data_IF_866064242805
#
_entry.id   IF_866064242805
#
_cell.length_a   1.000
_cell.length_b   1.000
_cell.length_c   1.000
_cell.angle_alpha   90.00
_cell.angle_beta   90.00
_cell.angle_gamma   90.00
#
_symmetry.space_group_name_H-M   'P 1'
#
loop_
_entity.id
_entity.type
_entity.pdbx_description
1 polymer ?
#
# COMPACT_ATOMS: atom_id res chain seq x y z
N UNK A 1 26.10 -41.26 -0.92
CA UNK A 1 24.69 -40.58 -0.90
C UNK A 1 25.31 -39.23 0.18
N UNK A 2 25.46 -38.61 -0.75
CA UNK A 2 25.86 -36.64 -0.51
C UNK A 2 24.66 -35.75 -0.81
N UNK A 3 23.87 -35.61 -0.09
CA UNK A 3 22.90 -34.25 0.14
C UNK A 3 23.38 -33.12 -0.52
N UNK A 4 23.31 -33.01 -1.31
CA UNK A 4 23.69 -31.23 -2.32
C UNK A 4 22.64 -30.92 -1.40
N UNK A 5 23.53 -29.80 -0.29
CA UNK A 5 22.84 -28.87 0.31
C UNK A 5 22.25 -27.75 -0.64
N UNK A 6 20.83 -27.64 -1.22
CA UNK A 6 20.31 -26.42 -2.16
C UNK A 6 20.99 -25.28 -1.15
N UNK A 7 21.60 -24.66 -1.70
CA UNK A 7 21.96 -23.67 -1.45
C UNK A 7 20.69 -22.45 -1.46
N UNK A 8 20.74 -22.12 -0.37
CA UNK A 8 18.81 -21.46 0.34
C UNK A 8 19.25 -20.11 -0.77
N UNK A 9 18.64 -19.91 -1.69
CA UNK A 9 18.64 -18.57 -2.11
C UNK A 9 18.12 -17.62 -1.31
N UNK A 10 18.81 -16.59 -1.13
CA UNK A 10 18.97 -15.49 -0.39
C UNK A 10 17.51 -15.02 -0.64
N UNK A 11 17.21 -14.64 0.68
CA UNK A 11 15.21 -14.50 0.72
C UNK A 11 15.31 -12.77 -0.18
N UNK A 12 14.12 -12.74 -1.02
CA UNK A 12 14.07 -11.46 -2.01
C UNK A 12 13.61 -10.36 -0.92
N UNK A 13 13.53 -10.77 0.80
CA UNK A 13 13.54 -9.64 1.54
C UNK A 13 14.79 -8.79 2.08
N UNK A 14 15.91 -9.67 1.66
CA UNK A 14 17.37 -10.29 2.10
C UNK A 14 18.34 -8.16 2.03
N UNK A 15 18.34 -7.98 2.89
CA UNK A 15 18.70 -6.42 2.85
C UNK A 15 18.24 -5.37 3.09
N UNK A 16 16.85 -5.38 3.13
CA UNK A 16 15.94 -4.64 3.63
C UNK A 16 16.21 -3.67 5.19
N UNK A 17 15.72 -2.39 5.15
CA UNK A 17 16.17 -1.72 6.44
C UNK A 17 14.93 -2.23 7.17
N UNK A 18 15.11 -3.07 7.47
CA UNK A 18 13.84 -3.39 9.30
C UNK A 18 13.15 -2.63 10.21
N UNK A 19 14.33 -1.34 10.64
CA UNK A 19 14.13 -0.37 11.39
C UNK A 19 13.28 0.81 10.55
N UNK A 20 13.19 1.11 9.16
CA UNK A 20 12.54 2.17 8.58
C UNK A 20 11.76 1.42 8.33
N UNK A 21 10.90 0.17 7.97
CA UNK A 21 9.80 -0.39 7.83
C UNK A 21 9.30 -0.56 9.07
N UNK A 22 10.00 -0.65 10.44
CA UNK A 22 9.16 -0.75 11.64
C UNK A 22 8.22 0.70 11.86
N UNK A 23 9.72 1.87 11.51
CA UNK A 23 9.07 3.17 11.77
C UNK A 23 7.73 3.45 11.31
N UNK A 24 7.94 2.65 9.53
CA UNK A 24 6.35 3.15 8.27
C UNK A 24 5.64 2.86 8.99
N UNK A 25 5.42 1.15 9.90
CA UNK A 25 4.39 0.61 10.25
C UNK A 25 3.89 1.34 11.31
N UNK A 26 4.81 1.98 12.04
CA UNK A 26 4.53 2.50 13.13
C UNK A 26 3.42 3.73 12.92
N UNK A 27 3.74 4.56 12.18
CA UNK A 27 3.19 5.68 11.64
C UNK A 27 2.10 5.24 11.10
N UNK A 28 1.45 4.61 10.68
CA UNK A 28 0.44 3.51 9.85
C UNK A 28 -0.57 3.50 10.74
N UNK A 29 0.29 2.51 11.98
CA UNK A 29 -1.06 2.18 12.78
C UNK A 29 -1.06 3.56 13.82
N UNK A 30 -0.24 4.74 14.00
CA UNK A 30 -0.89 5.89 14.89
C UNK A 30 -2.03 6.27 13.62
N UNK A 31 -2.03 6.45 11.95
CA UNK A 31 -2.71 7.42 11.40
C UNK A 31 -4.14 6.36 11.29
N UNK A 32 -3.97 4.81 11.16
CA UNK A 32 -5.19 3.73 11.93
C UNK A 32 -5.96 4.10 12.83
N UNK A 33 -5.41 4.35 14.22
CA UNK A 33 -6.20 4.75 15.07
C UNK A 33 -6.58 6.05 14.87
N UNK A 34 -6.18 7.13 14.20
CA UNK A 34 -6.52 8.70 14.37
C UNK A 34 -7.96 8.50 13.61
N UNK A 35 -7.99 7.93 12.64
CA UNK A 35 -9.03 7.63 10.97
C UNK A 35 -10.36 6.80 12.35
N UNK A 36 -10.02 5.71 12.99
CA UNK A 36 -10.90 5.44 14.20
C UNK A 36 -11.87 6.30 14.96
N UNK A 37 -10.65 7.24 15.48
CA UNK A 37 -11.02 8.18 16.29
C UNK A 37 -11.83 9.06 15.66
N UNK A 38 -11.93 9.91 14.94
CA UNK A 38 -12.47 10.62 13.95
C UNK A 38 -13.49 10.19 12.78
N UNK A 39 -13.82 8.82 13.08
CA UNK A 39 -14.67 7.81 12.36
C UNK A 39 -15.62 8.36 13.37
N UNK A 40 -15.67 7.73 14.73
CA UNK A 40 -16.22 7.62 15.77
C UNK A 40 -16.90 8.93 16.17
N UNK A 41 -16.29 10.11 16.26
CA UNK A 41 -16.51 11.52 16.41
C UNK A 41 -17.34 11.91 15.86
N UNK A 42 -17.36 11.46 14.72
CA UNK A 42 -18.56 11.74 13.16
C UNK A 42 -17.59 13.74 12.97
N UNK A 43 -15.88 13.59 13.17
CA UNK A 43 -15.40 14.47 12.57
C UNK A 43 -14.78 14.38 11.14
N UNK A 44 -16.24 14.68 10.07
CA UNK A 44 -16.36 13.99 8.80
C UNK A 44 -15.58 14.95 7.62
N UNK A 45 -15.13 16.01 8.17
CA UNK A 45 -13.94 16.65 6.95
C UNK A 45 -12.70 16.25 7.39
N UNK A 46 -12.14 16.11 8.37
CA UNK A 46 -10.90 15.90 9.20
C UNK A 46 -10.69 14.05 8.59
N UNK A 47 -11.91 13.36 8.91
CA UNK A 47 -11.63 12.01 8.73
C UNK A 47 -11.50 12.34 7.01
N UNK A 48 -12.42 12.71 6.16
CA UNK A 48 -12.24 12.98 4.67
C UNK A 48 -10.30 13.13 4.39
N UNK A 49 -10.72 14.33 5.00
CA UNK A 49 -9.16 14.81 4.46
C UNK A 49 -7.54 13.70 4.60
N UNK A 50 -7.82 13.36 5.71
CA UNK A 50 -6.83 12.52 6.34
C UNK A 50 -6.97 11.01 5.64
N UNK A 51 -8.34 10.44 5.41
CA UNK A 51 -8.37 9.36 4.96
C UNK A 51 -7.92 9.19 3.40
N UNK A 52 -7.95 10.09 2.47
CA UNK A 52 -7.65 10.70 1.17
C UNK A 52 -6.08 11.09 0.75
N UNK A 53 -5.29 11.49 2.26
CA UNK A 53 -3.77 12.15 2.17
C UNK A 53 -4.07 13.45 1.57
N UNK A 54 -4.94 14.18 2.06
CA UNK A 54 -5.14 15.57 1.79
C UNK A 54 -4.47 16.35 2.58
N UNK A 55 -4.50 16.41 4.03
CA UNK A 55 -3.42 16.34 5.09
C UNK A 55 -2.54 15.70 5.50
N UNK A 56 -2.21 14.81 5.47
CA UNK A 56 -1.14 13.74 5.91
C UNK A 56 -1.08 12.43 5.30
N UNK A 57 -0.19 12.74 4.39
CA UNK A 57 0.14 11.31 3.03
C UNK A 57 0.11 10.04 3.92
N UNK A 58 0.48 9.38 5.12
CA UNK A 58 0.41 8.66 6.17
C UNK A 58 -1.44 7.81 5.55
N UNK A 59 -1.91 8.88 5.50
CA UNK A 59 -3.70 8.16 5.27
C UNK A 59 -4.03 7.50 4.20
N UNK A 60 -3.18 7.98 3.41
CA UNK A 60 -2.79 7.30 1.61
C UNK A 60 -2.21 7.49 0.70
N UNK A 61 -1.06 7.07 0.59
CA UNK A 61 0.64 6.99 -0.40
C UNK A 61 -0.36 7.43 -1.37
N UNK A 62 -1.51 6.23 -2.03
CA UNK A 62 -1.68 6.11 -3.47
C UNK A 62 -2.29 7.38 -3.31
N UNK A 63 -3.48 7.75 -2.76
CA UNK A 63 -4.12 9.20 -3.25
C UNK A 63 -2.61 10.44 -3.51
N UNK A 64 -2.40 10.33 -2.37
CA UNK A 64 -0.63 11.23 -2.16
C UNK A 64 -0.05 11.42 -3.35
N UNK A 65 0.50 10.63 -4.00
CA UNK A 65 1.61 9.96 -5.13
C UNK A 65 1.10 10.93 -6.42
N UNK A 66 -0.18 11.10 -6.29
CA UNK A 66 -0.91 10.99 -7.62
C UNK A 66 -1.92 12.68 -7.39
N UNK A 67 -1.74 13.02 -6.34
CA UNK A 67 -2.45 14.64 -5.93
C UNK A 67 -4.06 14.13 -6.34
N UNK A 68 -4.87 12.65 -5.41
CA UNK A 68 -5.43 12.16 -6.13
C UNK A 68 -6.45 12.66 -4.98
N UNK A 69 -6.62 12.85 -3.99
CA UNK A 69 -7.25 13.96 -2.77
C UNK A 69 -7.85 14.98 -3.32
N UNK A 70 -7.49 15.82 -3.34
CA UNK A 70 -7.77 16.80 -3.80
C UNK A 70 -8.87 17.11 -5.18
N UNK A 71 -8.28 15.90 -6.18
CA UNK A 71 -9.04 15.39 -7.35
C UNK A 71 -10.91 14.97 -7.41
N UNK A 72 -10.54 14.12 -5.69
CA UNK A 72 -11.85 13.42 -5.36
C UNK A 72 -12.60 14.19 -5.06
N UNK A 73 -12.48 15.15 -4.24
CA UNK A 73 -13.12 16.19 -3.64
C UNK A 73 -13.36 17.41 -4.37
N UNK A 74 -12.94 17.79 -5.04
CA UNK A 74 -13.34 19.07 -6.75
C UNK A 74 -13.86 18.37 -7.77
N UNK A 75 -14.54 16.89 -8.22
CA UNK A 75 -15.08 16.34 -8.86
C UNK A 75 -15.98 15.34 -8.88
N UNK A 76 -16.32 15.53 -7.46
CA UNK A 76 -17.77 14.62 -6.91
C UNK A 76 -18.83 15.57 -6.11
N UNK A 77 -20.04 15.66 -6.56
CA UNK A 77 -21.08 16.29 -5.98
C UNK A 77 -21.34 15.26 -4.51
N UNK A 78 -20.61 16.20 -3.13
CA UNK A 78 -20.82 15.89 -2.12
C UNK A 78 -19.61 14.76 -1.44
N UNK A 79 -19.05 15.13 -2.40
CA UNK A 79 -17.72 14.15 -2.71
C UNK A 79 -17.41 13.59 -0.80
N UNK A 80 -17.28 14.41 -0.12
CA UNK A 80 -17.18 13.98 1.24
C UNK A 80 -18.10 13.23 2.26
N UNK A 81 -19.19 13.18 2.06
CA UNK A 81 -20.27 12.53 2.26
C UNK A 81 -20.31 11.36 1.61
N UNK A 82 -19.94 11.04 0.13
CA UNK A 82 -19.57 9.63 -0.57
C UNK A 82 -18.32 8.79 -0.30
N UNK A 83 -17.17 9.82 0.09
CA UNK A 83 -16.13 9.19 0.62
C UNK A 83 -16.33 8.35 2.24
N UNK A 84 -17.29 9.51 3.08
CA UNK A 84 -17.84 8.93 4.31
C UNK A 84 -18.48 7.99 4.35
N UNK A 85 -19.70 7.65 2.95
CA UNK A 85 -20.29 6.34 3.26
C UNK A 85 -19.56 5.44 2.50
N UNK A 86 -18.46 5.24 2.05
CA UNK A 86 -17.75 4.26 1.38
C UNK A 86 -16.85 3.78 2.53
N UNK A 87 -16.52 4.53 3.18
CA UNK A 87 -15.60 4.45 4.84
C UNK A 87 -16.67 3.57 5.44
N UNK A 88 -18.01 4.28 6.04
CA UNK A 88 -18.71 3.65 6.45
C UNK A 88 -19.24 1.67 5.91
N UNK A 89 -19.18 1.44 4.67
CA UNK A 89 -19.43 0.07 4.35
C UNK A 89 -18.00 -0.52 4.25
N UNK A 90 -16.34 0.05 4.61
CA UNK A 90 -15.35 -0.81 4.68
C UNK A 90 -15.30 -1.34 6.36
N UNK A 91 -15.38 -0.29 7.23
CA UNK A 91 -15.29 -0.60 8.33
C UNK A 91 -16.34 -2.08 8.50
N UNK A 92 -17.80 -2.33 7.99
CA UNK A 92 -18.55 -3.51 7.75
C UNK A 92 -18.07 -5.22 7.45
N UNK A 93 -17.12 -4.66 6.26
CA UNK A 93 -16.45 -5.74 5.33
C UNK A 93 -16.59 -6.93 6.27
N UNK A 94 -16.46 -8.10 5.72
CA UNK A 94 -16.04 -9.34 6.87
C UNK A 94 -14.86 -9.76 5.72
N UNK A 95 -14.20 -9.55 4.22
CA UNK A 95 -13.59 -9.98 3.79
C UNK A 95 -13.18 -8.87 2.42
N UNK A 96 -11.61 -8.77 3.03
CA UNK A 96 -11.19 -7.84 1.89
C UNK A 96 -11.69 -8.04 0.29
N UNK A 97 -11.70 -9.15 -0.10
CA UNK A 97 -12.01 -9.58 -1.15
C UNK A 97 -13.20 -8.90 -1.92
N UNK A 98 -13.89 -8.17 -0.86
CA UNK A 98 -15.12 -7.67 -1.53
C UNK A 98 -14.89 -5.70 -1.51
N UNK A 99 -13.86 -5.34 -1.40
CA UNK A 99 -12.90 -4.15 -1.61
C UNK A 99 -13.61 -3.32 -3.03
N UNK A 100 -12.75 -4.33 -4.07
CA UNK A 100 -13.18 -3.71 -5.26
C UNK A 100 -14.48 -3.51 -5.91
N UNK A 101 -15.35 -4.35 -5.29
CA UNK A 101 -16.57 -3.78 -5.30
C UNK A 101 -17.51 -2.98 -4.70
N UNK A 102 -17.02 -2.36 -3.52
CA UNK A 102 -17.59 -1.64 -3.18
C UNK A 102 -17.11 -0.19 -3.25
N UNK A 103 -15.45 -0.38 -4.13
CA UNK A 103 -15.65 1.00 -5.03
C UNK A 103 -15.66 1.43 -5.94
N UNK A 104 -16.19 0.11 -6.99
CA UNK A 104 -16.71 0.50 -8.19
C UNK A 104 -18.06 0.75 -8.05
N UNK A 105 -19.16 0.15 -6.93
CA UNK A 105 -19.95 0.51 -6.65
C UNK A 105 -20.02 2.00 -6.20
N UNK A 106 -19.39 2.65 -5.67
CA UNK A 106 -19.24 4.24 -4.86
C UNK A 106 -19.13 5.20 -6.06
N UNK A 107 -18.70 4.87 -7.72
CA UNK A 107 -18.86 5.64 -8.27
C UNK A 107 -18.20 6.64 -8.05
N UNK A 108 -17.45 7.14 -7.40
CA UNK A 108 -16.09 7.96 -6.77
C UNK A 108 -15.29 8.87 -8.19
N UNK A 109 -15.32 9.71 -8.98
CA UNK A 109 -14.24 9.92 -9.60
C UNK A 109 -12.99 9.92 -8.94
N UNK A 110 -11.97 9.42 -9.71
CA UNK A 110 -10.62 9.66 -9.23
C UNK A 110 -10.65 8.35 -8.07
N UNK A 111 -11.31 7.48 -7.41
CA UNK A 111 -11.38 6.73 -6.56
C UNK A 111 -10.81 5.65 -7.08
N UNK A 112 -9.88 5.26 -7.70
CA UNK A 112 -9.43 3.84 -7.96
C UNK A 112 -8.94 2.87 -6.86
N UNK A 113 -8.33 1.54 -7.42
CA UNK A 113 -8.62 0.37 -6.69
C UNK A 113 -7.27 0.81 -5.75
N UNK A 114 -6.48 1.57 -6.22
CA UNK A 114 -5.01 2.08 -5.13
C UNK A 114 -5.66 2.64 -3.82
N UNK A 115 -6.21 3.64 -4.23
CA UNK A 115 -6.54 4.43 -3.57
C UNK A 115 -7.78 3.75 -2.68
N UNK A 116 -8.83 3.43 -2.85
CA UNK A 116 -9.98 2.83 -1.94
C UNK A 116 -9.65 1.32 -1.18
N UNK A 117 -8.53 0.56 -1.89
CA UNK A 117 -7.97 -0.69 -1.12
C UNK A 117 -7.23 -0.15 0.04
N UNK A 118 -6.31 0.97 -0.18
CA UNK A 118 -5.60 1.41 1.01
C UNK A 118 -6.16 2.07 1.89
N UNK A 119 -7.35 3.23 1.39
CA UNK A 119 -8.35 3.52 2.59
C UNK A 119 -8.85 2.47 3.16
N UNK A 120 -9.41 1.35 2.77
CA UNK A 120 -10.32 0.00 3.00
C UNK A 120 -9.30 -0.73 4.47
N UNK A 121 -7.72 -1.11 3.81
CA UNK A 121 -6.96 -1.06 4.60
C UNK A 121 -6.65 -0.57 5.97
N UNK A 122 -6.29 0.68 5.71
CA UNK A 122 -6.49 1.86 6.78
C UNK A 122 -7.87 1.82 7.86
N UNK A 123 -9.12 1.53 7.43
CA UNK A 123 -9.72 1.13 8.49
C UNK A 123 -10.12 -0.12 9.22
N UNK A 124 -9.82 -1.26 8.29
CA UNK A 124 -9.75 -2.48 8.68
C UNK A 124 -8.47 -3.84 8.09
N UNK A 125 -7.58 -3.22 8.85
CA UNK A 125 -6.44 -3.88 8.19
C UNK A 125 -5.96 -5.00 8.86
N UNK A 126 -6.94 -5.86 9.65
CA UNK A 126 -7.04 -7.14 9.50
C UNK A 126 -7.57 -8.11 8.40
N UNK A 127 -8.77 -7.54 7.84
CA UNK A 127 -9.53 -7.75 6.72
C UNK A 127 -8.80 -7.46 5.25
N UNK A 128 -8.68 -6.10 5.42
CA UNK A 128 -8.47 -5.48 4.10
C UNK A 128 -6.71 -5.77 3.94
N UNK A 129 -6.57 -5.33 2.72
CA UNK A 129 -5.21 -5.37 2.12
C UNK A 129 -4.95 -4.24 0.79
N UNK A 130 -4.05 -3.37 0.63
CA UNK A 130 -3.73 -2.45 -0.15
C UNK A 130 -3.30 -3.15 -1.67
N UNK A 131 -4.01 -2.46 -2.87
CA UNK A 131 -4.08 -3.04 -4.25
C UNK A 131 -3.51 -1.91 -4.78
N UNK A 132 -1.76 -1.54 -4.50
CA UNK A 132 -1.08 -0.95 -5.60
C UNK A 132 -0.16 -1.23 -6.30
N UNK A 133 0.66 -0.76 -7.02
CA UNK A 133 2.22 -0.98 -7.61
C UNK A 133 2.86 -1.88 -6.95
N UNK A 134 2.80 -1.20 -5.52
CA UNK A 134 4.30 -1.70 -4.81
C UNK A 134 3.24 -3.39 -4.54
N UNK A 135 2.24 -3.47 -4.32
CA UNK A 135 1.70 -4.44 -3.79
C UNK A 135 1.83 -5.79 -4.86
N UNK A 136 1.27 -5.27 -5.72
CA UNK A 136 1.62 -5.95 -7.38
C UNK A 136 3.00 -6.01 -7.93
N UNK A 137 3.53 -5.33 -7.66
CA UNK A 137 4.53 -6.11 -7.86
C UNK A 137 5.62 -6.76 -6.76
N UNK A 138 5.58 -6.69 -5.52
CA UNK A 138 5.72 -7.65 -4.57
C UNK A 138 4.91 -9.02 -4.94
N UNK A 139 3.91 -9.17 -5.11
CA UNK A 139 3.23 -9.98 -5.60
C UNK A 139 3.87 -11.01 -6.80
N UNK A 140 4.56 -9.90 -7.91
CA UNK A 140 5.10 -10.62 -8.87
C UNK A 140 6.64 -11.27 -8.60
N UNK A 141 7.17 -10.56 -7.62
CA UNK A 141 8.11 -10.85 -7.12
C UNK A 141 8.52 -12.34 -6.83
N UNK A 142 7.79 -12.23 -5.87
CA UNK A 142 7.37 -13.95 -4.77
C UNK A 142 6.79 -14.85 -5.87
N UNK A 143 5.82 -14.92 -6.64
CA UNK A 143 5.27 -15.27 -7.60
C UNK A 143 6.37 -15.74 -8.79
N UNK A 144 7.98 -15.05 -8.63
CA UNK A 144 9.14 -15.48 -10.03
C UNK A 144 10.13 -15.97 -8.83
N UNK A 145 9.68 -16.50 -7.45
CA UNK A 145 11.47 -16.89 -6.82
C UNK A 145 12.21 -15.82 -6.71
N UNK A 146 11.96 -14.89 -6.56
CA UNK A 146 12.45 -13.46 -6.19
C UNK A 146 13.65 -12.92 -7.42
N UNK A 147 12.90 -13.16 -8.34
CA UNK A 147 13.31 -12.85 -9.84
C UNK A 147 13.07 -11.73 -9.94
N UNK A 148 14.05 -10.66 -9.94
CA UNK A 148 13.09 -8.88 -9.86
C UNK A 148 13.20 -8.55 -11.42
N UNK A 149 13.87 -9.12 -11.81
CA UNK A 149 14.17 -9.02 -13.42
C UNK A 149 12.74 -9.65 -14.09
N UNK A 150 12.27 -10.57 -13.99
CA UNK A 150 10.86 -11.15 -14.47
C UNK A 150 10.05 -10.27 -13.99
N UNK A 151 9.73 -9.97 -12.51
CA UNK A 151 9.05 -9.37 -12.12
C UNK A 151 8.85 -7.76 -12.54
N UNK A 152 10.00 -7.44 -12.92
CA UNK A 152 9.86 -5.81 -13.64
C UNK A 152 8.83 -6.07 -15.19
N UNK A 153 9.77 -7.26 -15.30
CA UNK A 153 8.96 -7.28 -17.53
C UNK A 153 7.60 -7.40 -17.18
N UNK A 154 7.25 -8.80 -16.29
CA UNK A 154 5.90 -8.53 -16.00
C UNK A 154 5.00 -7.57 -15.66
N UNK A 155 5.60 -6.27 -14.82
CA UNK A 155 5.06 -5.55 -14.21
C UNK A 155 4.82 -4.38 -15.55
N UNK A 156 5.92 -4.56 -16.42
CA UNK A 156 5.43 -3.68 -17.79
C UNK A 156 4.80 -4.11 -18.83
N UNK A 157 4.41 -5.47 -18.92
CA UNK A 157 3.48 -5.84 -19.90
C UNK A 157 2.20 -5.53 -19.27
N UNK A 158 1.93 -5.76 -18.10
CA UNK A 158 0.54 -5.18 -17.09
C UNK A 158 0.25 -3.97 -17.87
N UNK A 159 1.46 -2.75 -17.65
CA UNK A 159 1.11 -1.32 -18.27
C UNK A 159 1.25 -1.45 -19.90
N UNK A 160 1.89 -1.20 -20.30
CA UNK A 160 1.87 -1.30 -21.84
C UNK A 160 0.39 -1.78 -22.56
N UNK A 161 -0.03 -2.88 -21.87
CA UNK A 161 -1.64 -3.07 -22.64
C UNK A 161 -2.74 -2.24 -22.09
N UNK A 162 -2.54 -0.98 -21.23
CA UNK A 162 -3.57 0.08 -20.99
C UNK A 162 -2.37 1.17 -20.66
N UNK A 163 -2.61 2.22 -21.08
CA UNK A 163 -1.57 3.25 -21.81
C UNK A 163 -2.21 4.21 -20.87
N UNK A 164 -3.38 4.30 -20.48
CA UNK A 164 -4.27 5.64 -19.42
C UNK A 164 -4.18 5.33 -18.08
N UNK A 165 -3.38 3.55 -17.63
CA UNK A 165 -3.44 2.70 -16.29
C UNK A 165 -2.46 3.12 -15.92
N UNK A 166 -1.91 4.41 -15.27
CA UNK A 166 -0.79 4.13 -13.74
C UNK A 166 -2.16 4.08 -12.99
N UNK A 167 -3.49 4.10 -12.95
CA UNK A 167 -4.79 4.28 -12.05
C UNK A 167 -5.99 3.66 -12.76
N UNK A 168 -5.98 3.16 -13.62
CA UNK A 168 -7.02 2.69 -14.24
C UNK A 168 -6.87 1.11 -14.69
N UNK A 169 -7.04 0.42 -12.97
CA UNK A 169 -7.03 -0.49 -13.18
C UNK A 169 -8.03 -1.98 -13.24
N UNK A 170 -8.93 -1.74 -14.58
CA UNK A 170 -9.49 -2.55 -14.58
C UNK A 170 -9.43 -4.23 -14.53
N UNK A 171 -7.72 -4.76 -14.53
CA UNK A 171 -7.65 -6.11 -14.61
C UNK A 171 -7.14 -6.31 -13.20
N UNK A 172 -6.64 -5.09 -12.21
CA UNK A 172 -6.37 -6.17 -10.80
C UNK A 172 -7.61 -5.54 -9.54
N UNK A 173 -8.62 -5.30 -10.11
CA UNK A 173 -10.12 -5.43 -9.23
C UNK A 173 -10.38 -6.98 -8.76
N UNK A 174 -10.57 -7.66 -10.23
CA UNK A 174 -11.01 -8.28 -9.80
C UNK A 174 -10.36 -9.42 -11.44
N UNK A 175 -9.46 -10.57 -11.46
CA UNK A 175 -8.88 -11.57 -10.27
C UNK A 175 -8.15 -11.28 -9.13
N UNK A 176 -7.08 -10.29 -9.52
CA UNK A 176 -6.27 -10.27 -9.14
C UNK A 176 -6.63 -9.82 -7.92
N UNK A 177 -6.77 -8.87 -7.50
CA UNK A 177 -7.36 -8.18 -6.37
C UNK A 177 -6.74 -9.22 -5.12
N UNK A 178 -7.68 -10.53 -5.62
CA UNK A 178 -7.87 -11.87 -4.71
C UNK A 178 -6.94 -12.55 -4.79
N UNK A 179 -6.20 -12.46 -5.59
CA UNK A 179 -4.62 -13.26 -5.22
C UNK A 179 -3.77 -12.90 -4.27
N UNK A 180 -3.80 -11.64 -5.04
CA UNK A 180 -3.40 -11.20 -3.89
C UNK A 180 -2.64 -11.57 -2.29
N UNK A 181 -3.91 -12.18 -1.77
CA UNK A 181 -4.16 -12.67 -0.11
C UNK A 181 -3.04 -13.71 0.17
N UNK A 182 -2.84 -14.34 -0.66
CA UNK A 182 -2.16 -15.56 -0.21
C UNK A 182 -0.69 -15.51 -0.42
N UNK A 183 0.15 -14.59 -1.13
CA UNK A 183 1.38 -13.71 -1.44
C UNK A 183 1.19 -12.83 -0.20
N UNK A 184 0.49 -12.04 0.11
CA UNK A 184 0.70 -10.79 1.37
C UNK A 184 0.77 -11.53 2.70
N UNK A 185 0.16 -13.16 2.87
CA UNK A 185 0.50 -14.16 3.47
C UNK A 185 2.19 -14.46 4.29
N UNK A 186 2.34 -14.92 2.64
CA UNK A 186 3.96 -15.18 2.42
C UNK A 186 4.99 -14.28 2.78
N UNK A 187 4.45 -12.97 2.40
CA UNK A 187 5.25 -11.99 2.65
C UNK A 187 5.34 -11.24 4.20
N UNK A 188 4.27 -11.90 4.44
CA UNK A 188 4.52 -11.83 5.99
C UNK A 188 5.26 -12.50 7.05
N UNK A 189 4.67 -13.43 6.27
CA UNK A 189 5.73 -14.74 7.28
C UNK A 189 7.22 -14.42 6.73
N UNK A 190 7.17 -14.46 5.97
CA UNK A 190 8.82 -14.19 5.84
C UNK A 190 9.49 -12.66 5.79
N UNK A 191 9.01 -11.85 6.15
CA UNK A 191 9.21 -10.89 7.01
C UNK A 191 9.11 -10.84 8.36
N UNK A 192 8.38 -11.10 8.83
CA UNK A 192 8.34 -11.39 10.16
C UNK A 192 9.67 -12.25 10.53
N UNK A 193 10.31 -13.12 9.69
CA UNK A 193 11.28 -13.94 9.56
C UNK A 193 12.68 -13.33 9.83
N UNK A 194 12.62 -12.24 8.92
CA UNK A 194 13.96 -11.27 8.49
C UNK A 194 14.10 -10.26 9.64
N UNK A 195 12.66 -9.74 10.09
CA UNK A 195 12.89 -8.63 10.76
C UNK A 195 13.52 -9.13 11.94
N UNK A 196 13.07 -10.56 13.27
CA UNK A 196 13.37 -10.82 13.99
C UNK A 196 15.10 -11.33 13.70
N UNK A 197 15.57 -11.93 12.94
CA UNK A 197 17.15 -11.79 12.46
C UNK A 197 17.49 -10.44 12.35
N UNK A 198 17.05 -9.52 12.32
CA UNK A 198 17.43 -8.25 12.07
C UNK A 198 17.63 -7.91 13.27
N UNK A 199 16.87 -8.21 14.20
CA UNK A 199 16.70 -7.65 15.71
C UNK A 199 15.19 -7.14 15.87
N UNK A 200 14.37 -6.92 14.93
CA UNK A 200 13.84 -5.35 14.88
C UNK A 200 12.51 -6.82 15.23
N UNK A 201 11.29 -6.41 16.18
CA UNK A 201 10.16 -6.78 16.67
C UNK A 201 9.21 -6.49 15.19
N UNK A 202 8.18 -7.64 14.79
CA UNK A 202 7.47 -7.75 13.75
C UNK A 202 6.27 -6.73 14.19
N UNK A 203 5.62 -6.22 13.04
CA UNK A 203 3.88 -5.69 13.24
C UNK A 203 3.00 -6.44 13.71
N UNK A 204 1.86 -6.44 14.48
CA UNK A 204 1.04 -7.09 14.85
C UNK A 204 -0.08 -7.00 13.83
N UNK A 205 -0.31 -5.83 13.07
CA UNK A 205 -1.36 -5.52 12.75
C UNK A 205 -1.18 -6.09 11.12
N UNK A 206 -1.75 -6.99 10.67
CA UNK A 206 -1.50 -7.99 9.59
C UNK A 206 -1.19 -6.71 8.36
N UNK A 207 -2.33 -6.36 7.54
CA UNK A 207 -1.58 -5.34 6.51
C UNK A 207 -1.31 -4.40 6.00
N UNK A 208 -1.13 -3.62 7.26
CA UNK A 208 -0.67 -2.26 7.88
C UNK A 208 1.26 -2.80 7.76
N UNK A 209 1.09 -4.12 8.27
CA UNK A 209 2.84 -4.33 8.20
C UNK A 209 3.56 -4.82 6.75
N UNK A 210 2.47 -6.22 6.26
CA UNK A 210 2.21 -6.29 5.20
C UNK A 210 2.57 -5.47 4.13
N UNK A 211 2.00 -3.88 3.94
CA UNK A 211 2.05 -2.94 3.43
C UNK A 211 3.75 -2.26 3.44
N UNK A 212 3.61 -2.25 4.57
CA UNK A 212 5.02 -1.41 5.03
C UNK A 212 6.32 -2.15 4.23
N UNK A 213 6.19 -3.63 4.67
CA UNK A 213 6.83 -4.42 4.05
C UNK A 213 7.20 -4.33 2.11
N UNK A 214 6.24 -4.19 1.71
CA UNK A 214 6.00 -4.43 0.32
C UNK A 214 6.39 -3.13 -0.10
N UNK A 215 6.05 -1.99 0.41
CA UNK A 215 6.48 -0.67 -0.12
C UNK A 215 8.23 -0.51 0.31
N UNK A 216 8.49 -0.97 1.16
CA UNK A 216 9.97 -1.06 1.46
C UNK A 216 10.89 -1.84 0.08
N UNK A 217 10.49 -2.80 -0.25
CA UNK A 217 11.08 -4.07 -1.20
C UNK A 217 10.70 -2.78 -2.92
N UNK A 218 9.60 -2.77 -3.07
CA UNK A 218 9.74 -1.79 -4.23
C UNK A 218 10.48 -0.39 -4.35
N UNK A 219 10.56 0.38 -3.45
CA UNK A 219 11.26 1.40 -3.31
C UNK A 219 12.64 0.61 -3.32
N UNK A 220 13.03 0.24 -2.36
CA UNK A 220 15.01 -0.43 -2.38
C UNK A 220 15.45 -0.85 -4.13
N UNK A 221 14.21 -1.75 -4.41
CA UNK A 221 14.85 -2.24 -5.65
C UNK A 221 14.55 -0.91 -6.65
N UNK A 222 13.48 0.12 -7.16
CA UNK A 222 13.28 1.14 -7.87
C UNK A 222 14.12 2.18 -7.71
N UNK A 223 14.30 2.62 -6.35
CA UNK A 223 15.74 3.65 -6.18
C UNK A 223 17.19 3.08 -6.63
N UNK A 224 16.98 1.74 -6.76
CA UNK A 224 18.70 1.25 -6.77
C UNK A 224 18.86 1.21 -8.42
N UNK A 225 17.65 1.38 -8.94
CA UNK A 225 17.93 1.87 -10.92
C UNK A 225 17.86 2.83 -11.30
N UNK A 226 18.95 2.86 -12.32
CA UNK A 226 19.11 4.53 -12.94
C UNK A 226 17.92 5.07 -13.54
N UNK A 227 17.19 3.95 -14.25
CA UNK A 227 16.03 4.34 -15.11
C UNK A 227 14.79 4.94 -14.58
N UNK A 228 14.70 4.95 -13.64
CA UNK A 228 13.45 4.90 -12.45
C UNK A 228 13.60 6.05 -11.73
N UNK A 229 14.60 7.19 -11.71
CA UNK A 229 15.05 8.34 -10.98
C UNK A 229 14.04 9.36 -11.35
N UNK A 230 13.01 9.54 -12.40
CA UNK A 230 12.28 10.20 -12.62
C UNK A 230 10.82 10.69 -11.77
N UNK A 231 10.23 9.69 -10.90
CA UNK A 231 9.29 9.45 -10.21
C UNK A 231 9.26 9.19 -8.78
N UNK A 232 10.45 9.21 -8.03
CA UNK A 232 10.79 8.80 -6.39
C UNK A 232 11.65 10.33 -6.54
N UNK A 233 10.59 10.98 -5.78
CA UNK A 233 10.44 12.60 -5.18
C UNK A 233 9.35 12.52 -4.07
N UNK A 234 9.62 11.13 -2.74
CA UNK A 234 8.69 11.31 -2.08
C UNK A 234 9.00 11.02 -0.39
N UNK A 235 10.60 11.00 -0.26
CA UNK A 235 10.69 10.94 0.78
C UNK A 235 12.27 11.88 1.14
N UNK A 236 11.83 13.40 1.58
CA UNK A 236 12.46 14.51 1.82
C UNK A 236 12.93 13.61 3.88
N UNK A 237 13.99 13.43 3.79
CA UNK A 237 14.48 13.34 4.61
C UNK A 237 14.83 14.51 5.60
N UNK A 238 14.09 14.64 6.76
CA UNK A 238 13.37 15.60 7.24
C UNK A 238 14.94 16.90 7.45
N UNK A 239 14.36 18.00 7.30
CA UNK A 239 14.82 19.82 7.06
C UNK A 239 14.22 19.70 8.37
N UNK A 240 15.34 20.21 9.57
CA UNK A 240 15.21 20.81 10.55
C UNK A 240 14.76 22.35 10.02
N UNK A 241 13.61 22.87 10.47
CA UNK A 241 13.23 24.25 10.75
C UNK A 241 13.99 25.10 11.82
N UNK A 242 15.31 25.32 11.33
CA UNK A 242 15.64 26.67 12.48
C UNK A 242 14.69 28.24 11.90
N UNK A 243 13.86 28.07 13.12
CA UNK A 243 13.76 29.96 13.13
C UNK A 243 15.03 30.43 13.19
N UNK A 244 15.03 31.31 12.49
CA UNK A 244 16.36 32.58 13.07
C UNK A 244 15.12 33.98 12.77
N UNK A 245 14.69 34.86 13.86
CA UNK A 245 14.17 35.70 14.18
C UNK A 245 14.62 37.10 13.35
#
# INVERSE_FOLDING_TARGET
MAAKRKATAASALGGLNWRDIRRHYSERKKTHAELLRLFERREVDEFVDLILGVDDPTGNYSANDHELGPKILGNNLSSKKQVWGLASRFLTVTSGKDVPALIRNAAISYLAISVGSEASCMLKPDRCWVTNVRTVWTHLVFQYDGLFEKANEALRTFREKNPDSEMRYERWMDPFHRELLQTLDQVRLEGNRCAIEAGVRPGQVKFLWTDAIASALYDTHHRRSPRFRATASGWVSGRTFRLRG
#
